data_IF_513680235732
#
_entry.id   IF_513680235732
#
_cell.length_a   1.000
_cell.length_b   1.000
_cell.length_c   1.000
_cell.angle_alpha   90.00
_cell.angle_beta   90.00
_cell.angle_gamma   90.00
#
_symmetry.space_group_name_H-M   'P 1'
#
loop_
_entity.id
_entity.type
_entity.pdbx_description
1 polymer ?
#
# COMPACT_ATOMS: atom_id res chain seq x y z
N UNK A 1 8.98 -19.57 17.25
CA UNK A 1 8.86 -19.32 15.65
C UNK A 1 7.24 -18.39 15.66
N UNK A 2 8.02 -17.16 14.96
CA UNK A 2 6.53 -16.06 14.77
C UNK A 2 6.26 -16.09 13.55
N UNK A 3 5.18 -16.20 13.44
CA UNK A 3 4.29 -16.35 12.14
C UNK A 3 3.90 -14.45 11.70
N UNK A 4 4.16 -14.07 10.72
CA UNK A 4 3.60 -12.94 9.66
C UNK A 4 2.53 -13.73 8.66
N UNK A 5 1.62 -13.20 8.74
CA UNK A 5 0.26 -13.31 7.83
C UNK A 5 -0.07 -12.29 6.77
N UNK A 6 0.06 -12.39 5.64
CA UNK A 6 -0.80 -12.18 4.35
C UNK A 6 -1.88 -12.40 4.27
N UNK A 7 -3.20 -11.50 4.81
CA UNK A 7 -4.64 -12.14 4.54
C UNK A 7 -5.35 -11.27 3.31
N UNK A 8 -5.45 -11.92 2.29
CA UNK A 8 -6.54 -11.42 1.27
C UNK A 8 -7.35 -12.31 -0.09
N UNK A 9 -7.80 -11.79 -0.70
CA UNK A 9 -8.03 -12.88 -1.88
C UNK A 9 -8.34 -12.57 -2.96
N UNK A 10 -7.64 -12.62 -3.94
CA UNK A 10 -6.52 -13.35 -4.30
C UNK A 10 -5.16 -13.00 -4.14
N UNK A 11 -4.53 -13.85 -3.01
CA UNK A 11 -3.21 -13.59 -2.83
C UNK A 11 -1.62 -14.36 -3.90
N UNK A 12 -2.11 -15.02 -4.22
CA UNK A 12 -0.49 -15.92 -4.53
C UNK A 12 0.34 -15.08 -5.48
N UNK A 13 -0.34 -13.77 -6.15
CA UNK A 13 0.60 -12.98 -6.88
C UNK A 13 1.37 -11.89 -5.86
N UNK A 14 1.25 -11.57 -4.53
CA UNK A 14 1.89 -10.52 -3.65
C UNK A 14 3.16 -10.86 -3.77
N UNK A 15 3.98 -10.24 -3.70
CA UNK A 15 5.49 -10.05 -3.76
C UNK A 15 5.99 -9.74 -1.67
N UNK A 16 4.81 -9.58 -1.31
CA UNK A 16 4.97 -9.11 0.26
C UNK A 16 5.75 -10.19 0.83
N UNK A 17 5.48 -11.53 0.78
CA UNK A 17 6.36 -12.47 1.71
C UNK A 17 7.70 -12.26 1.06
N UNK A 18 7.83 -12.75 -0.54
CA UNK A 18 9.58 -12.13 -0.69
C UNK A 18 10.35 -11.10 -0.08
N UNK A 19 9.35 -9.97 0.09
CA UNK A 19 10.11 -8.47 0.45
C UNK A 19 10.20 -8.77 2.09
N UNK A 20 9.43 -9.32 2.69
CA UNK A 20 9.28 -9.50 4.26
C UNK A 20 10.56 -10.42 4.51
N UNK A 21 10.66 -11.60 4.01
CA UNK A 21 11.33 -12.65 4.76
C UNK A 21 12.86 -12.00 4.45
N UNK A 22 12.85 -11.45 3.26
CA UNK A 22 14.55 -10.72 3.04
C UNK A 22 14.88 -9.92 4.25
N UNK A 23 13.83 -9.41 4.49
CA UNK A 23 14.06 -8.37 5.33
C UNK A 23 13.69 -8.88 7.34
N UNK A 24 13.50 -9.98 7.34
CA UNK A 24 13.66 -10.24 8.61
C UNK A 24 14.86 -11.43 8.60
N UNK A 25 15.23 -12.07 7.78
CA UNK A 25 17.10 -12.52 7.55
C UNK A 25 17.57 -11.32 7.37
N UNK A 26 17.78 -10.14 6.91
CA UNK A 26 18.75 -9.39 6.95
C UNK A 26 19.23 -8.25 8.65
N UNK A 27 17.33 -8.61 9.27
CA UNK A 27 17.63 -8.13 10.50
C UNK A 27 18.08 -9.44 11.33
N UNK A 28 18.75 -10.36 11.10
CA UNK A 28 18.72 -11.14 12.17
C UNK A 28 17.28 -12.29 12.86
N UNK A 29 16.31 -11.98 12.37
CA UNK A 29 15.39 -12.25 12.94
C UNK A 29 14.79 -14.03 12.22
N UNK A 30 15.59 -15.20 12.75
CA UNK A 30 16.16 -16.27 12.14
C UNK A 30 14.74 -16.91 11.95
N UNK A 31 14.12 -16.72 13.41
CA UNK A 31 12.78 -17.31 13.83
C UNK A 31 11.27 -16.38 13.15
N UNK A 32 11.31 -15.49 12.37
CA UNK A 32 10.27 -14.92 11.93
C UNK A 32 10.46 -15.12 10.60
N UNK A 33 8.71 -15.92 10.18
CA UNK A 33 8.26 -16.07 8.81
C UNK A 33 7.40 -15.40 8.62
N UNK A 34 6.86 -14.92 7.06
CA UNK A 34 6.16 -14.34 6.19
C UNK A 34 5.74 -15.17 5.33
N UNK A 35 4.39 -15.56 5.34
CA UNK A 35 3.68 -16.42 4.43
C UNK A 35 2.15 -15.56 4.33
N UNK A 36 2.05 -15.60 2.75
CA UNK A 36 0.66 -15.56 2.36
C UNK A 36 -0.70 -17.10 2.60
N UNK A 37 -1.74 -16.36 3.08
CA UNK A 37 -2.54 -16.55 3.08
C UNK A 37 -4.11 -16.36 2.68
N UNK A 38 -4.56 -17.23 1.06
CA UNK A 38 -5.83 -17.09 0.84
C UNK A 38 -7.09 -17.09 1.49
N UNK A 39 -7.63 -16.11 1.75
CA UNK A 39 -8.82 -16.22 2.73
C UNK A 39 -10.25 -15.79 2.22
N UNK A 40 -11.15 -16.92 1.94
CA UNK A 40 -12.77 -16.75 1.84
C UNK A 40 -13.29 -15.56 2.78
N UNK A 41 -14.39 -14.51 2.18
CA UNK A 41 -14.92 -13.90 2.79
C UNK A 41 -15.43 -14.13 4.10
N UNK A 42 -16.12 -15.79 4.41
CA UNK A 42 -16.55 -16.41 5.57
C UNK A 42 -15.97 -17.09 6.34
N UNK A 43 -14.71 -17.09 6.10
CA UNK A 43 -12.91 -17.32 6.92
C UNK A 43 -12.47 -16.06 7.79
N UNK A 44 -12.87 -15.08 6.93
CA UNK A 44 -12.37 -13.86 7.31
C UNK A 44 -11.47 -13.49 8.92
N UNK A 45 -13.18 -13.33 9.47
CA UNK A 45 -13.18 -13.59 11.08
C UNK A 45 -12.53 -14.12 11.79
N UNK A 46 -12.35 -15.36 11.40
CA UNK A 46 -11.91 -16.38 12.40
C UNK A 46 -9.73 -16.47 11.91
N UNK A 47 -9.70 -16.19 10.71
CA UNK A 47 -8.38 -15.93 10.33
C UNK A 47 -7.71 -14.57 11.08
N UNK A 48 -8.83 -13.65 10.91
CA UNK A 48 -7.88 -11.97 11.75
C UNK A 48 -7.98 -12.63 13.74
N UNK A 49 -8.84 -13.48 13.78
CA UNK A 49 -8.58 -13.79 15.40
C UNK A 49 -7.35 -14.57 16.11
N UNK A 50 -6.74 -15.53 14.83
CA UNK A 50 -5.96 -16.72 14.45
C UNK A 50 -4.38 -15.94 14.48
N UNK A 51 -4.34 -14.72 14.05
CA UNK A 51 -2.82 -13.86 13.90
C UNK A 51 -3.10 -12.72 14.60
N UNK A 52 -1.54 -12.92 15.04
CA UNK A 52 -0.83 -12.14 16.47
C UNK A 52 -0.06 -10.89 15.61
N UNK A 53 0.56 -11.52 14.33
CA UNK A 53 0.72 -10.39 13.55
C UNK A 53 0.61 -10.77 12.06
N UNK A 54 -0.18 -9.61 11.49
CA UNK A 54 -0.02 -9.87 9.83
C UNK A 54 -0.38 -8.43 8.99
N UNK A 55 -0.45 -8.63 7.23
CA UNK A 55 -1.07 -7.53 6.29
C UNK A 55 -1.94 -8.20 6.37
N UNK A 56 -3.17 -6.88 5.91
CA UNK A 56 -4.02 -7.35 4.91
C UNK A 56 -4.04 -6.49 3.97
N UNK A 57 -4.67 -7.16 2.83
CA UNK A 57 -4.72 -6.73 1.67
C UNK A 57 -6.09 -6.71 1.14
N UNK A 58 -6.52 -6.47 -0.31
CA UNK A 58 -7.72 -6.36 -0.74
C UNK A 58 -8.15 -7.57 -0.69
N UNK A 59 -9.58 -7.95 -0.75
CA UNK A 59 -10.93 -6.54 -0.82
C UNK A 59 -10.81 -6.87 0.74
N UNK A 60 -10.02 -6.69 1.76
CA UNK A 60 -10.45 -7.17 3.46
C UNK A 60 -10.30 -5.83 3.87
N UNK A 61 -9.43 -4.46 3.57
CA UNK A 61 -9.18 -3.69 4.42
C UNK A 61 -10.25 -2.99 5.35
N UNK A 62 -11.44 -2.81 4.26
CA UNK A 62 -12.44 -1.95 5.61
C UNK A 62 -13.16 -3.43 6.74
N UNK A 63 -13.23 -4.11 6.35
CA UNK A 63 -14.01 -5.44 6.54
C UNK A 63 -13.07 -5.65 8.07
N UNK A 64 -11.70 -5.60 8.57
CA UNK A 64 -11.10 -5.99 9.29
C UNK A 64 -10.89 -4.70 10.06
N UNK A 65 -10.87 -3.49 9.52
CA UNK A 65 -10.98 -2.48 10.44
C UNK A 65 -12.19 -2.52 11.50
N UNK A 66 -13.41 -3.18 10.72
CA UNK A 66 -14.59 -3.07 11.64
C UNK A 66 -14.76 -3.88 12.34
N UNK A 67 -13.79 -5.41 11.79
CA UNK A 67 -13.87 -6.85 13.31
C UNK A 67 -13.21 -6.26 14.10
N UNK A 68 -11.94 -5.02 13.41
CA UNK A 68 -10.84 -5.05 15.32
C UNK A 68 -11.51 -3.96 15.60
N UNK A 69 -12.77 -3.14 15.46
CA UNK A 69 -13.29 -2.19 15.91
C UNK A 69 -12.54 -0.57 16.15
N UNK A 70 -11.84 -0.86 15.07
CA UNK A 70 -11.03 0.25 14.41
C UNK A 70 -11.52 1.55 14.12
N UNK A 71 -11.06 2.84 14.66
CA UNK A 71 -11.50 3.99 14.42
C UNK A 71 -11.10 4.59 12.92
N UNK A 72 -10.17 3.89 12.20
CA UNK A 72 -9.30 3.64 10.76
C UNK A 72 -10.37 3.46 10.06
N UNK A 73 -10.36 4.01 8.75
CA UNK A 73 -11.35 3.50 7.53
C UNK A 73 -10.59 2.55 7.15
N UNK A 74 -9.64 2.03 7.37
CA UNK A 74 -9.08 0.83 6.67
C UNK A 74 -7.76 0.40 7.36
N UNK A 75 -7.83 -0.72 7.79
CA UNK A 75 -6.44 -1.77 8.16
C UNK A 75 -5.93 -2.18 7.21
N UNK A 76 -4.57 -2.39 7.31
CA UNK A 76 -3.58 -3.42 6.37
C UNK A 76 -2.91 -3.79 7.11
N UNK A 77 -2.27 -3.88 8.53
CA UNK A 77 -1.63 -3.95 9.30
C UNK A 77 -2.35 -4.76 10.79
N UNK A 78 -1.64 -6.31 11.59
CA UNK A 78 -2.40 -6.14 12.47
C UNK A 78 -1.39 -6.54 13.44
N UNK A 79 -1.54 -5.77 14.86
CA UNK A 79 -0.19 -6.25 15.63
C UNK A 79 -1.03 -6.58 17.07
N UNK A 80 -1.09 -7.84 17.34
CA UNK A 80 -1.65 -8.00 18.63
C UNK A 80 -3.06 -8.04 18.87
N UNK A 81 -3.91 -7.74 17.95
CA UNK A 81 -5.73 -7.29 17.65
C UNK A 81 -5.20 -6.04 17.64
N UNK A 82 -4.56 -5.35 17.55
CA UNK A 82 -4.91 -3.85 17.27
C UNK A 82 -4.50 -3.61 15.36
N UNK A 83 -5.62 -3.17 15.15
CA UNK A 83 -5.76 -2.32 13.62
C UNK A 83 -4.66 -1.65 13.65
N UNK A 84 -3.95 -0.87 12.23
CA UNK A 84 -2.93 0.11 12.03
C UNK A 84 -2.83 0.40 10.33
N UNK A 85 -2.64 1.69 9.91
CA UNK A 85 -2.65 1.27 8.51
C UNK A 85 -1.47 2.42 8.12
N UNK A 86 -0.51 1.40 7.41
CA UNK A 86 0.74 1.74 6.91
C UNK A 86 0.78 2.78 4.94
N UNK A 87 -0.30 1.85 4.12
CA UNK A 87 -0.62 2.52 2.95
C UNK A 87 0.01 3.88 2.62
N UNK A 88 -0.28 4.57 3.74
CA UNK A 88 0.29 5.99 2.94
C UNK A 88 2.00 6.13 3.33
N UNK A 89 1.99 5.27 4.05
CA UNK A 89 3.77 5.44 4.53
C UNK A 89 4.59 6.30 3.32
N UNK A 90 4.48 5.86 2.29
CA UNK A 90 4.90 6.44 0.44
C UNK A 90 4.80 7.79 0.77
N UNK A 91 4.08 8.95 1.28
CA UNK A 91 3.99 10.18 1.52
C UNK A 91 5.01 10.67 2.17
N UNK A 92 5.80 9.74 2.78
CA UNK A 92 7.11 10.54 3.44
C UNK A 92 8.45 10.71 2.54
N UNK A 93 7.79 10.26 1.52
CA UNK A 93 9.07 10.49 -0.17
C UNK A 93 8.51 11.80 -1.01
N UNK A 94 7.19 11.87 -0.35
CA UNK A 94 6.41 13.02 -1.29
C UNK A 94 7.15 14.48 -0.59
N UNK A 95 7.75 14.99 -1.82
CA UNK A 95 7.92 16.52 -1.43
C UNK A 95 7.62 17.44 -1.37
N UNK A 96 6.12 17.43 -2.03
CA UNK A 96 5.80 18.48 -2.06
C UNK A 96 3.98 18.23 -2.45
N UNK A 97 2.88 18.65 -1.58
CA UNK A 97 1.70 17.59 -1.44
C UNK A 97 0.51 19.38 -0.87
N UNK A 98 0.50 19.91 -1.58
CA UNK A 98 -0.10 21.31 -1.46
C UNK A 98 -1.94 21.33 -2.25
N UNK A 99 -1.73 20.70 -3.02
CA UNK A 99 -3.35 20.30 -3.83
C UNK A 99 -3.05 19.12 -4.17
N UNK A 100 -3.14 18.05 -3.34
CA UNK A 100 -3.24 15.99 -3.26
C UNK A 100 -4.85 16.07 -4.39
N UNK A 101 -4.81 15.12 -5.47
CA UNK A 101 -5.35 14.52 -5.96
C UNK A 101 -5.34 13.06 -5.66
N UNK A 102 -6.46 12.09 -5.58
CA UNK A 102 -6.81 10.92 -5.16
C UNK A 102 -7.22 10.61 -6.22
N UNK A 103 -7.19 9.26 -7.06
CA UNK A 103 -8.24 8.14 -8.11
C UNK A 103 -8.12 7.29 -7.55
N UNK A 104 -9.63 7.25 -7.01
CA UNK A 104 -9.82 5.43 -6.54
C UNK A 104 -10.61 5.54 -5.20
N UNK A 105 -11.51 4.73 -4.66
CA UNK A 105 -11.85 4.79 -3.22
C UNK A 105 -11.84 3.22 -2.95
N UNK A 106 -10.99 2.52 -3.06
CA UNK A 106 -11.12 1.39 -1.91
C UNK A 106 -10.20 1.29 -0.87
N UNK A 107 -9.71 0.37 0.05
CA UNK A 107 -9.19 0.43 1.06
C UNK A 107 -7.94 1.15 1.08
N UNK A 108 -7.00 0.80 0.10
CA UNK A 108 -6.04 1.78 0.34
C UNK A 108 -5.94 3.41 0.09
N UNK A 109 -6.90 3.66 -1.25
CA UNK A 109 -7.24 4.88 -1.17
C UNK A 109 -7.65 5.49 0.40
N UNK A 110 -8.63 4.67 0.84
CA UNK A 110 -9.13 5.41 2.52
C UNK A 110 -7.84 5.96 3.14
N UNK A 111 -7.05 5.28 3.03
CA UNK A 111 -5.50 5.55 3.95
C UNK A 111 -4.80 6.92 3.43
N UNK A 112 -5.26 7.20 2.64
CA UNK A 112 -4.84 8.63 1.83
C UNK A 112 -5.40 9.42 2.08
N UNK A 113 -6.89 9.36 2.04
CA UNK A 113 -7.85 10.10 2.02
C UNK A 113 -7.60 10.88 3.57
N UNK A 114 -7.54 9.64 4.53
CA UNK A 114 -7.35 10.08 5.82
C UNK A 114 -5.83 10.69 6.19
N UNK A 115 -5.00 10.97 5.31
CA UNK A 115 -3.62 11.13 5.61
C UNK A 115 -3.75 12.17 4.50
N UNK A 116 -4.45 12.86 3.64
CA UNK A 116 -4.69 13.95 2.81
C UNK A 116 -6.08 14.55 2.64
N UNK A 117 -6.49 14.91 4.53
CA UNK A 117 -7.58 15.53 3.96
C UNK A 117 -8.10 16.57 3.34
N UNK A 118 -7.72 17.45 2.44
CA UNK A 118 -7.40 18.52 1.54
C UNK A 118 -7.71 17.69 0.20
N UNK A 119 -7.31 16.29 0.15
CA UNK A 119 -7.48 15.90 -1.37
C UNK A 119 -8.53 16.08 -2.20
N UNK A 120 -8.76 16.38 -3.62
CA UNK A 120 -9.82 16.33 -3.94
C UNK A 120 -10.01 14.59 -4.78
N UNK A 121 -10.91 13.94 -4.27
CA UNK A 121 -11.11 12.57 -4.71
C UNK A 121 -12.00 12.42 -6.07
N UNK A 122 -11.47 11.27 -6.64
CA UNK A 122 -12.25 11.42 -8.00
C UNK A 122 -12.32 9.65 -7.82
N UNK A 123 -13.51 8.91 -8.53
CA UNK A 123 -13.97 7.70 -8.31
C UNK A 123 -14.92 7.10 -9.46
N UNK A 124 -15.06 6.13 -9.66
CA UNK A 124 -16.46 5.55 -11.15
C UNK A 124 -17.49 5.74 -10.38
N UNK A 125 -17.51 5.75 -8.97
CA UNK A 125 -18.86 5.65 -8.21
C UNK A 125 -19.03 6.97 -7.41
N UNK A 126 -18.26 7.83 -7.88
CA UNK A 126 -18.49 9.40 -7.59
C UNK A 126 -18.24 10.65 -8.60
N UNK A 127 -16.93 11.15 -8.46
CA UNK A 127 -16.44 12.26 -9.31
C UNK A 127 -15.88 11.87 -10.72
N UNK A 128 -15.84 11.62 -12.10
CA UNK A 128 -15.46 10.84 -13.14
C UNK A 128 -15.57 12.17 -14.60
N UNK A 129 -14.39 12.23 -15.42
CA UNK A 129 -12.69 11.50 -15.10
C UNK A 129 -12.44 12.33 -13.80
N UNK A 130 -11.27 11.93 -13.81
CA UNK A 130 -10.28 12.46 -12.57
C UNK A 130 -9.81 14.14 -13.27
N UNK A 131 -10.06 15.32 -12.04
CA UNK A 131 -9.67 16.37 -12.99
C UNK A 131 -8.31 16.43 -12.31
N UNK A 132 -6.96 16.48 -12.51
CA UNK A 132 -6.00 16.58 -12.05
C UNK A 132 -5.39 17.45 -12.51
N UNK A 133 -5.68 18.86 -12.90
CA UNK A 133 -5.52 20.22 -13.34
C UNK A 133 -4.94 21.12 -11.91
N UNK A 134 -3.88 21.23 -11.56
CA UNK A 134 -3.05 22.06 -11.08
C UNK A 134 -2.71 20.97 -9.85
N UNK A 135 -2.94 19.87 -9.96
CA UNK A 135 -2.18 19.04 -8.57
C UNK A 135 -0.71 18.86 -8.82
N UNK A 136 0.02 19.11 -7.39
CA UNK A 136 0.90 18.39 -7.32
C UNK A 136 1.81 17.39 -7.05
N UNK A 137 0.48 16.79 -6.33
CA UNK A 137 0.28 15.17 -6.33
C UNK A 137 -0.56 14.71 -6.72
N UNK A 138 -0.69 13.57 -7.64
CA UNK A 138 -1.81 12.48 -8.08
C UNK A 138 -1.57 10.90 -7.23
N UNK A 139 -2.39 10.58 -6.65
CA UNK A 139 -2.33 9.20 -5.99
C UNK A 139 -3.50 8.76 -7.07
N UNK A 140 -2.64 7.12 -7.49
CA UNK A 140 -3.81 6.34 -7.58
C UNK A 140 -3.69 4.78 -7.66
N UNK A 141 -5.34 4.82 -6.70
CA UNK A 141 -4.66 3.49 -6.12
C UNK A 141 -6.53 2.74 -7.02
N UNK A 142 -6.62 2.95 -8.63
CA UNK A 142 -7.55 2.20 -8.56
C UNK A 142 -7.22 1.02 -9.17
N UNK A 143 -7.62 -0.08 -9.74
CA UNK A 143 -6.94 -1.67 -10.29
C UNK A 143 -6.57 -1.47 -12.21
N UNK A 144 -6.65 -0.04 -12.53
CA UNK A 144 -6.66 0.40 -14.07
C UNK A 144 -5.39 0.36 -14.12
N UNK A 145 -4.50 -0.49 -15.34
CA UNK A 145 -3.37 -0.71 -15.49
C UNK A 145 -2.73 0.06 -17.17
N UNK A 146 -3.87 -1.01 -17.90
CA UNK A 146 -4.04 -0.64 -19.73
C UNK A 146 -4.11 0.66 -19.57
N UNK A 147 -4.92 1.56 -19.61
CA UNK A 147 -5.31 2.89 -20.22
C UNK A 147 -4.39 4.23 -19.38
N UNK A 148 -4.17 5.44 -19.83
CA UNK A 148 -4.15 5.93 -19.69
C UNK A 148 -5.16 7.01 -19.00
N UNK A 149 -5.19 7.30 -17.45
CA UNK A 149 -6.34 7.84 -16.98
C UNK A 149 -6.37 9.07 -16.96
N UNK A 150 -5.39 9.70 -16.88
CA UNK A 150 -4.97 11.11 -17.03
C UNK A 150 -3.66 11.54 -16.73
N UNK A 151 -3.34 12.60 -17.82
CA UNK A 151 -1.50 12.87 -18.13
C UNK A 151 -1.26 13.97 -16.70
N UNK A 152 -0.06 13.72 -16.41
CA UNK A 152 0.98 14.63 -15.96
C UNK A 152 2.42 14.50 -16.20
N UNK A 153 2.96 15.50 -15.83
CA UNK A 153 4.15 16.54 -16.22
C UNK A 153 5.00 16.96 -15.26
N UNK A 154 6.11 17.91 -16.39
CA UNK A 154 7.06 17.71 -15.05
C UNK A 154 6.94 19.10 -13.28
N UNK A 155 7.25 19.14 -12.35
CA UNK A 155 6.60 19.62 -11.50
C UNK A 155 5.90 18.57 -10.59
N UNK A 156 5.06 17.43 -11.67
CA UNK A 156 4.33 17.09 -10.76
C UNK A 156 4.71 15.33 -10.19
N UNK A 157 4.02 15.23 -8.61
CA UNK A 157 4.61 13.73 -8.69
C UNK A 157 3.26 12.30 -8.38
N UNK A 158 3.76 11.70 -8.82
CA UNK A 158 2.64 10.56 -9.12
C UNK A 158 2.73 9.23 -8.11
N UNK A 159 1.89 9.45 -7.28
CA UNK A 159 2.21 7.62 -6.70
C UNK A 159 0.96 6.93 -7.60
N UNK A 160 1.25 5.60 -7.85
CA UNK A 160 0.86 4.69 -8.58
C UNK A 160 1.20 3.46 -7.25
N UNK A 161 0.16 2.99 -7.38
CA UNK A 161 -0.06 1.78 -6.17
C UNK A 161 -0.07 0.68 -6.58
N UNK A 162 -0.92 0.47 -8.04
CA UNK A 162 -0.53 -0.79 -9.02
C UNK A 162 0.75 -1.39 -9.04
N UNK A 163 1.48 -2.75 -9.15
CA UNK A 163 2.27 -2.88 -10.01
C UNK A 163 1.96 -4.31 -10.22
N UNK A 164 2.58 -4.60 -11.69
CA UNK A 164 3.84 -3.36 -12.23
C UNK A 164 3.22 -2.32 -12.70
N UNK A 165 4.14 -1.23 -12.89
CA UNK A 165 3.77 0.24 -13.40
C UNK A 165 2.56 0.13 -14.45
N UNK A 166 1.78 1.01 -14.11
CA UNK A 166 0.38 1.14 -14.94
C UNK A 166 0.74 2.32 -16.36
N UNK A 167 -0.17 2.16 -17.17
CA UNK A 167 0.31 3.19 -18.89
C UNK A 167 -0.17 4.61 -18.03
N UNK A 168 -0.73 4.92 -17.04
CA UNK A 168 -0.71 6.11 -16.88
C UNK A 168 0.60 6.47 -16.09
N UNK A 169 1.49 5.84 -15.07
CA UNK A 169 2.63 6.14 -14.80
C UNK A 169 3.43 6.20 -15.59
N UNK A 170 3.40 5.38 -16.92
CA UNK A 170 4.93 5.32 -17.51
C UNK A 170 4.26 6.53 -18.25
N UNK A 171 3.00 6.96 -18.93
CA UNK A 171 3.29 8.54 -19.56
C UNK A 171 3.17 9.33 -18.76
N UNK A 172 2.90 9.47 -17.37
CA UNK A 172 3.54 10.49 -15.91
C UNK A 172 5.21 10.62 -16.45
N UNK A 173 5.87 9.38 -16.46
CA UNK A 173 7.39 9.33 -16.30
C UNK A 173 7.90 9.95 -17.51
N UNK A 174 7.24 9.63 -19.17
CA UNK A 174 7.83 10.18 -20.09
C UNK A 174 7.25 11.66 -20.39
N UNK A 175 6.57 12.18 -19.74
CA UNK A 175 6.00 13.46 -19.46
C UNK A 175 6.92 14.33 -18.29
N UNK A 176 7.83 14.08 -17.81
CA UNK A 176 8.33 14.00 -17.05
C UNK A 176 8.07 14.32 -15.55
N UNK A 177 6.70 13.65 -15.20
CA UNK A 177 6.40 13.53 -13.64
C UNK A 177 7.56 12.95 -12.48
N UNK A 178 7.66 12.85 -11.36
CA UNK A 178 8.40 11.81 -10.63
C UNK A 178 7.17 11.26 -10.36
N UNK A 179 7.79 9.87 -10.43
CA UNK A 179 6.94 8.56 -10.64
C UNK A 179 7.65 7.78 -9.06
N UNK A 180 6.66 7.83 -7.99
CA UNK A 180 6.78 6.67 -7.15
C UNK A 180 5.41 5.62 -7.08
N UNK A 181 6.34 4.22 -7.70
CA UNK A 181 5.92 3.37 -8.79
C UNK A 181 4.82 2.12 -7.40
N UNK A 182 4.26 1.41 -8.08
CA UNK A 182 3.64 0.16 -6.87
C UNK A 182 4.80 -0.78 -6.20
N UNK A 183 5.99 -0.79 -6.28
CA UNK A 183 6.94 -1.38 -5.75
C UNK A 183 7.91 -0.31 -4.75
N UNK A 184 7.86 0.76 -4.57
CA UNK A 184 8.16 1.97 -3.89
C UNK A 184 7.13 1.92 -2.65
N UNK A 185 5.71 1.87 -3.41
CA UNK A 185 4.91 2.16 -2.21
C UNK A 185 4.52 0.59 -1.59
N UNK A 186 5.28 -0.53 -2.02
CA UNK A 186 5.09 -1.82 -1.24
C UNK A 186 6.52 -1.70 -0.21
N UNK A 187 7.51 -1.34 -0.42
CA UNK A 187 8.55 -1.05 -0.03
C UNK A 187 7.69 0.14 1.59
N UNK A 188 7.34 1.06 0.77
CA UNK A 188 7.15 2.30 1.91
C UNK A 188 6.14 1.52 3.11
N UNK A 189 4.88 1.10 2.55
CA UNK A 189 3.89 0.36 3.81
C UNK A 189 4.59 -0.84 4.48
N UNK A 190 4.97 -1.49 3.51
CA UNK A 190 6.02 -2.96 4.05
C UNK A 190 7.23 -2.74 5.29
N UNK A 191 8.14 -1.47 5.34
CA UNK A 191 8.79 -1.22 5.76
C UNK A 191 8.32 -0.71 7.25
N UNK A 192 7.14 0.41 7.51
CA UNK A 192 6.04 0.85 8.72
C UNK A 192 5.22 -0.85 9.21
N UNK A 193 4.99 -1.48 8.37
CA UNK A 193 4.70 -2.88 9.06
C UNK A 193 6.08 -3.77 9.82
N UNK A 194 6.89 -3.67 9.15
CA UNK A 194 7.76 -4.54 9.76
C UNK A 194 8.25 -3.49 11.20
N UNK A 195 8.48 -2.39 10.81
CA UNK A 195 8.64 -1.72 12.41
C UNK A 195 7.46 -1.83 13.57
N UNK A 196 6.38 -1.91 13.08
CA UNK A 196 5.23 -1.87 13.86
C UNK A 196 5.03 -3.50 14.69
N UNK A 197 5.76 -4.66 14.20
CA UNK A 197 5.77 -5.73 14.40
C UNK A 197 6.99 -6.25 15.24
N UNK A 198 8.19 -5.56 14.64
CA UNK A 198 9.67 -5.94 15.46
C UNK A 198 9.66 -4.81 16.40
N UNK A 199 9.57 -3.62 16.60
CA UNK A 199 10.35 -2.19 16.94
C UNK A 199 11.57 -2.40 17.00
N UNK A 200 12.10 -2.58 15.63
CA UNK A 200 13.29 -2.40 14.89
C UNK A 200 13.07 -1.56 13.88
N UNK A 201 14.40 -0.72 13.43
CA UNK A 201 14.39 -0.12 12.05
C UNK A 201 14.21 -0.91 11.07
N UNK A 202 13.25 -0.89 10.06
CA UNK A 202 13.08 -1.75 8.85
C UNK A 202 14.82 -2.20 7.98
N UNK A 203 15.20 -2.61 7.46
CA UNK A 203 15.93 -3.24 6.91
C UNK A 203 16.13 -2.75 5.23
N UNK A 204 15.30 -1.46 4.55
CA UNK A 204 15.08 -0.97 3.63
C UNK A 204 15.56 -1.81 2.83
N UNK A 205 17.05 -1.16 2.11
CA UNK A 205 17.63 -1.95 1.31
C UNK A 205 17.87 -3.28 1.15
N UNK A 206 17.34 -3.99 2.14
CA UNK A 206 17.32 -5.45 1.84
C UNK A 206 15.77 -5.70 1.06
N UNK A 207 14.52 -5.09 1.69
CA UNK A 207 13.70 -5.14 0.90
C UNK A 207 13.76 -4.64 -0.65
N UNK A 208 14.21 -3.65 -0.64
CA UNK A 208 14.50 -3.32 -2.21
C UNK A 208 15.24 -4.38 -3.22
N UNK A 209 15.92 -4.63 -2.80
CA UNK A 209 16.93 -5.56 -3.73
C UNK A 209 16.12 -7.33 -3.61
N UNK A 210 14.97 -7.36 -2.47
CA UNK A 210 14.18 -8.10 -2.70
C UNK A 210 13.39 -8.26 -3.68
N UNK A 211 12.99 -6.86 -4.31
CA UNK A 211 12.30 -6.95 -5.24
C UNK A 211 12.83 -6.22 -6.65
N UNK A 212 14.40 -6.38 -6.51
CA UNK A 212 14.80 -6.23 -7.70
C UNK A 212 15.17 -4.61 -8.30
N UNK A 213 14.57 -3.87 -6.79
CA UNK A 213 14.93 -2.11 -7.22
C UNK A 213 16.52 -1.80 -6.77
N UNK A 214 17.08 -1.01 -7.17
CA UNK A 214 18.53 -0.32 -6.37
C UNK A 214 18.31 0.39 -5.34
N UNK A 215 19.22 -0.24 -4.17
CA UNK A 215 19.48 -0.44 -3.01
C UNK A 215 19.04 1.56 -2.33
#
# INVERSE_FOLDING_TARGET
MTTVVLLGHPVAHSLSPRMQNAAFAAAGLEDWTYVARDVGPEELADAVREVEFANVTAPYKHDVARLLGSELPSVNTIVRGRGYSTDAAVLALVTSCHKPVLVGDGGAAAAFVAALPEARVFSRRGAWPPDVSGADLVVHATPVRDEVLFELGEGQTHVDLPYPRTATAEAAAANGARVLDGLEVLVAQGAASFELWTGAAAPVAAMRAALGLTP
#
